data_IF_987193243232
#
_entry.id   IF_987193243232
#
_cell.length_a   1.000
_cell.length_b   1.000
_cell.length_c   1.000
_cell.angle_alpha   90.00
_cell.angle_beta   90.00
_cell.angle_gamma   90.00
#
_symmetry.space_group_name_H-M   'P 1'
#
loop_
_entity.id
_entity.type
_entity.pdbx_description
1 polymer ?
#
# COMPACT_ATOMS: atom_id res chain seq x y z
N UNK A 1 -13.57 58.75 12.60
CA UNK A 1 -13.69 58.85 13.62
C UNK A 1 -13.78 57.11 14.16
N UNK A 2 -12.37 56.79 15.04
CA UNK A 2 -11.81 56.87 16.45
C UNK A 2 -12.78 56.21 17.29
N UNK A 3 -12.31 55.44 18.37
CA UNK A 3 -11.70 55.48 18.84
C UNK A 3 -11.23 53.67 19.20
N UNK A 4 -10.63 52.78 19.41
CA UNK A 4 -9.31 52.93 20.22
C UNK A 4 -8.68 52.18 21.47
N UNK A 5 -8.89 51.57 22.46
CA UNK A 5 -8.19 50.66 23.39
C UNK A 5 -8.79 50.96 24.66
N UNK A 6 -8.02 50.29 25.96
CA UNK A 6 -6.68 49.42 25.99
C UNK A 6 -6.71 48.57 26.61
N UNK A 7 -6.04 47.68 26.98
CA UNK A 7 -4.60 47.87 27.64
C UNK A 7 -3.50 46.42 27.44
N UNK A 8 -2.50 45.99 27.41
CA UNK A 8 -1.09 46.31 28.04
C UNK A 8 -0.46 45.18 28.26
N UNK A 9 0.86 44.92 28.21
CA UNK A 9 2.35 45.63 28.28
C UNK A 9 3.09 44.03 28.48
N UNK A 10 4.03 44.43 27.58
CA UNK A 10 5.60 45.04 28.09
C UNK A 10 6.48 44.49 26.85
N UNK A 11 7.18 45.47 26.50
CA UNK A 11 8.48 45.56 25.56
C UNK A 11 9.90 45.09 26.34
N UNK A 12 11.18 44.56 25.63
CA UNK A 12 11.97 45.01 25.86
C UNK A 12 13.05 45.32 24.64
N UNK A 13 13.71 46.52 24.66
CA UNK A 13 14.37 47.26 23.93
C UNK A 13 15.81 47.64 24.23
N UNK A 14 16.57 46.79 23.14
CA UNK A 14 17.89 46.56 22.93
C UNK A 14 18.43 47.86 23.03
N UNK A 15 19.41 48.25 23.91
CA UNK A 15 20.20 49.38 23.69
C UNK A 15 21.33 49.34 23.70
N UNK A 16 22.15 49.02 22.33
CA UNK A 16 24.18 49.43 21.75
C UNK A 16 24.44 50.48 22.25
N UNK A 17 25.67 50.47 23.16
CA UNK A 17 26.55 51.52 23.47
C UNK A 17 27.37 50.91 24.13
N UNK A 18 28.89 50.77 23.87
CA UNK A 18 30.08 51.42 24.37
C UNK A 18 31.31 50.28 23.14
N UNK A 19 32.96 51.12 22.89
CA UNK A 19 33.55 51.63 22.26
C UNK A 19 34.52 50.45 21.72
N UNK A 20 34.74 51.02 20.44
CA UNK A 20 35.73 50.39 19.51
C UNK A 20 37.31 50.98 20.05
N UNK A 21 38.07 49.47 20.38
CA UNK A 21 39.50 49.33 21.00
C UNK A 21 39.90 48.74 19.97
N UNK A 22 41.27 48.88 19.16
CA UNK A 22 42.07 48.69 17.91
C UNK A 22 42.80 47.18 18.95
N UNK A 23 43.11 46.15 18.18
CA UNK A 23 43.88 45.22 18.18
C UNK A 23 44.11 44.25 18.84
N UNK A 24 43.34 43.15 18.96
CA UNK A 24 43.83 41.58 19.23
C UNK A 24 43.27 40.68 18.46
N UNK A 25 44.24 39.91 17.92
CA UNK A 25 43.84 38.76 17.28
C UNK A 25 43.34 37.80 17.93
N UNK A 26 41.72 37.35 18.04
CA UNK A 26 41.30 36.00 19.03
C UNK A 26 41.72 35.49 17.47
N UNK A 27 42.04 33.96 17.99
CA UNK A 27 41.68 33.00 17.24
C UNK A 27 39.90 32.13 18.04
N UNK A 28 39.11 32.24 17.18
CA UNK A 28 38.01 31.85 17.51
C UNK A 28 37.71 30.11 16.44
N UNK A 29 38.50 29.09 17.35
CA UNK A 29 37.98 28.03 16.91
C UNK A 29 36.94 28.09 17.56
N UNK A 30 35.82 27.72 16.28
CA UNK A 30 34.30 27.52 16.42
C UNK A 30 34.31 26.19 16.50
N UNK A 31 34.32 25.62 17.85
CA UNK A 31 33.30 24.62 18.38
C UNK A 31 32.21 24.55 18.15
N UNK A 32 31.96 23.58 17.29
CA UNK A 32 30.17 23.41 16.53
C UNK A 32 29.84 22.55 17.85
N UNK A 33 29.26 23.30 18.92
CA UNK A 33 28.10 22.09 19.73
C UNK A 33 27.22 21.83 18.83
N UNK A 34 27.74 20.34 18.57
CA UNK A 34 26.94 19.90 18.27
C UNK A 34 25.33 19.53 19.12
N UNK A 35 24.52 20.21 18.83
CA UNK A 35 23.10 20.13 19.66
C UNK A 35 22.97 18.51 19.74
N UNK A 36 22.69 18.00 20.70
CA UNK A 36 22.23 16.73 21.09
C UNK A 36 20.76 16.32 21.05
N UNK A 37 20.01 16.51 19.96
CA UNK A 37 19.03 16.10 19.80
C UNK A 37 18.11 15.10 21.04
N UNK A 38 16.85 16.44 21.70
CA UNK A 38 16.86 15.58 23.44
C UNK A 38 16.75 14.05 23.08
N UNK A 39 17.19 13.62 24.41
CA UNK A 39 16.93 11.87 24.39
C UNK A 39 15.60 11.61 24.60
N UNK A 40 15.25 11.38 23.29
CA UNK A 40 13.52 10.58 23.43
C UNK A 40 13.20 9.09 23.91
N UNK A 41 14.74 8.37 24.82
CA UNK A 41 14.16 7.48 25.26
C UNK A 41 13.46 7.15 26.75
N UNK A 42 13.12 8.71 27.20
CA UNK A 42 12.50 8.52 28.42
C UNK A 42 10.85 8.38 27.79
N UNK A 43 10.38 8.62 26.86
CA UNK A 43 8.94 9.19 26.13
C UNK A 43 8.90 7.00 25.66
N UNK A 44 9.80 5.71 25.55
CA UNK A 44 9.70 4.79 24.99
C UNK A 44 10.52 4.01 25.52
N UNK A 45 10.98 4.46 26.93
CA UNK A 45 10.92 3.52 27.78
C UNK A 45 9.98 2.72 28.68
N UNK A 46 9.18 3.11 29.03
CA UNK A 46 7.93 2.49 29.21
C UNK A 46 6.48 1.85 28.34
N UNK A 47 6.96 2.01 26.86
CA UNK A 47 6.39 1.58 25.97
C UNK A 47 6.69 -0.29 26.06
N UNK A 48 7.49 -0.65 26.49
CA UNK A 48 7.98 -1.87 26.47
C UNK A 48 8.74 -2.41 28.02
N UNK A 49 8.11 -3.79 28.51
CA UNK A 49 8.44 -4.10 30.23
C UNK A 49 9.22 -4.54 30.21
N UNK A 50 10.37 -3.89 29.44
CA UNK A 50 11.52 -4.34 29.47
C UNK A 50 12.82 -4.87 30.79
N UNK A 51 12.21 -3.08 32.08
CA UNK A 51 13.48 -3.63 32.92
C UNK A 51 11.82 -4.69 34.11
N UNK A 52 10.91 -4.53 33.85
CA UNK A 52 9.49 -5.46 34.67
C UNK A 52 9.86 -7.23 33.99
N UNK A 53 10.12 -6.91 33.21
CA UNK A 53 10.89 -8.67 32.39
C UNK A 53 12.45 -8.96 33.08
N UNK A 54 13.00 -8.62 33.26
CA UNK A 54 14.58 -8.38 33.69
C UNK A 54 15.20 -8.77 32.61
N UNK A 55 15.20 -8.18 31.50
CA UNK A 55 15.38 -8.33 29.81
C UNK A 55 16.60 -7.88 29.72
N UNK A 56 16.41 -6.33 29.97
CA UNK A 56 17.87 -5.56 29.97
C UNK A 56 19.15 -6.13 31.01
N UNK A 57 18.89 -6.89 31.99
CA UNK A 57 19.86 -7.45 33.23
C UNK A 57 20.30 -8.67 32.67
N UNK A 58 19.30 -9.34 31.93
CA UNK A 58 19.82 -10.72 31.29
C UNK A 58 20.54 -10.90 30.23
N UNK A 59 20.39 -9.53 28.95
CA UNK A 59 21.43 -9.18 27.80
C UNK A 59 22.81 -8.31 28.43
N UNK A 60 22.27 -7.66 29.56
CA UNK A 60 23.75 -6.86 29.77
C UNK A 60 24.84 -8.02 31.15
N UNK A 61 24.31 -9.75 30.96
CA UNK A 61 24.89 -10.44 32.01
C UNK A 61 25.22 -11.16 30.48
N UNK A 62 24.59 -11.82 29.46
CA UNK A 62 24.60 -12.40 28.35
C UNK A 62 24.49 -11.63 27.34
N UNK A 63 25.95 -11.22 26.66
CA UNK A 63 25.70 -10.16 26.03
C UNK A 63 25.94 -11.10 24.24
N UNK A 64 25.68 -12.10 24.16
CA UNK A 64 25.88 -13.43 22.94
C UNK A 64 24.40 -13.48 22.77
N UNK A 65 23.56 -13.57 23.93
CA UNK A 65 22.14 -14.18 24.04
C UNK A 65 20.92 -13.03 23.40
N UNK A 66 21.52 -12.54 22.00
CA UNK A 66 20.67 -11.65 21.62
C UNK A 66 19.77 -12.33 20.68
N UNK A 67 19.70 -13.23 20.52
CA UNK A 67 18.33 -13.77 19.16
C UNK A 67 19.40 -14.42 18.06
N UNK A 68 21.10 -14.32 18.35
CA UNK A 68 21.50 -14.52 16.95
C UNK A 68 21.40 -16.31 16.43
N UNK A 69 21.46 -16.71 15.13
CA UNK A 69 21.07 -17.75 14.72
C UNK A 69 19.71 -18.52 15.21
N UNK A 70 18.76 -17.73 15.65
CA UNK A 70 17.13 -18.23 15.89
C UNK A 70 16.32 -17.36 14.48
N UNK A 71 15.51 -18.14 14.35
CA UNK A 71 14.56 -18.29 13.33
C UNK A 71 12.94 -17.69 14.32
N UNK A 72 12.36 -16.95 14.24
CA UNK A 72 10.66 -16.85 14.94
C UNK A 72 9.93 -17.53 13.65
N UNK A 73 8.80 -17.75 13.76
CA UNK A 73 7.65 -18.31 12.80
C UNK A 73 6.53 -17.09 13.70
N UNK A 74 6.14 -16.08 12.71
CA UNK A 74 5.19 -15.46 13.36
C UNK A 74 3.78 -15.66 12.96
N UNK A 75 2.72 -16.29 13.59
CA UNK A 75 1.27 -16.37 13.28
C UNK A 75 0.33 -15.20 13.12
N UNK A 76 0.36 -14.80 12.65
CA UNK A 76 -1.21 -13.85 12.87
C UNK A 76 -1.41 -13.18 11.72
N UNK A 77 -1.86 -12.20 11.32
CA UNK A 77 -3.01 -11.02 10.77
C UNK A 77 -1.56 -10.99 9.10
N UNK A 78 -0.57 -11.27 9.65
CA UNK A 78 0.42 -10.90 8.57
C UNK A 78 1.63 -9.70 9.11
N UNK A 79 2.64 -9.55 8.31
CA UNK A 79 3.41 -8.51 8.66
C UNK A 79 3.39 -7.59 7.36
N UNK A 80 3.48 -6.38 7.32
CA UNK A 80 4.35 -5.52 6.49
C UNK A 80 5.84 -5.56 5.92
N UNK A 81 6.29 -6.35 5.04
CA UNK A 81 7.46 -6.06 4.95
C UNK A 81 8.28 -5.18 4.44
N UNK A 82 7.42 -3.74 4.15
CA UNK A 82 8.32 -2.53 4.17
C UNK A 82 8.07 -1.82 5.12
N UNK A 83 7.60 -2.34 6.65
CA UNK A 83 7.82 -1.90 7.92
C UNK A 83 9.21 -1.38 8.35
N UNK A 84 9.10 -0.56 8.85
CA UNK A 84 10.57 0.08 9.47
C UNK A 84 11.14 -0.78 10.31
N UNK A 85 12.15 -0.75 10.56
CA UNK A 85 13.27 -1.81 11.71
C UNK A 85 12.71 -3.32 11.20
N UNK A 86 11.68 -3.74 10.89
CA UNK A 86 11.99 -4.99 10.41
C UNK A 86 12.77 -5.64 8.81
N UNK A 87 13.77 -4.89 8.42
CA UNK A 87 14.67 -4.76 6.95
C UNK A 87 15.80 -5.33 6.88
N UNK A 88 16.48 -5.23 8.70
CA UNK A 88 17.91 -5.70 8.69
C UNK A 88 18.15 -6.29 9.78
N UNK A 89 19.01 -7.11 10.57
CA UNK A 89 19.45 -7.35 11.73
C UNK A 89 20.41 -6.85 11.64
N UNK A 90 21.12 -6.76 13.12
CA UNK A 90 21.94 -6.01 13.68
C UNK A 90 23.57 -6.19 12.83
N UNK A 91 23.20 -7.63 12.25
CA UNK A 91 24.73 -8.14 11.57
C UNK A 91 24.66 -7.81 9.95
N UNK A 92 23.04 -7.42 9.54
CA UNK A 92 23.00 -6.55 8.39
C UNK A 92 22.11 -7.66 7.73
N UNK A 93 22.02 -8.66 7.92
CA UNK A 93 21.38 -9.87 7.06
C UNK A 93 19.84 -9.30 7.37
N UNK A 94 18.93 -10.02 5.94
CA UNK A 94 17.58 -9.81 6.04
C UNK A 94 16.89 -10.51 7.29
N UNK A 95 16.07 -9.49 7.64
CA UNK A 95 15.11 -9.83 8.97
C UNK A 95 14.11 -10.67 8.40
N UNK A 96 13.24 -10.33 7.90
CA UNK A 96 12.23 -11.28 6.98
C UNK A 96 12.67 -12.06 5.98
N UNK A 97 12.73 -13.55 6.28
CA UNK A 97 13.24 -14.61 5.34
C UNK A 97 11.61 -14.66 4.36
N UNK A 98 10.71 -15.21 4.90
CA UNK A 98 9.63 -15.41 4.01
C UNK A 98 8.12 -14.91 4.30
N UNK A 99 7.21 -14.61 3.44
CA UNK A 99 5.92 -14.62 3.65
C UNK A 99 5.05 -15.06 2.96
N UNK A 100 4.43 -15.70 3.87
CA UNK A 100 3.39 -16.59 3.30
C UNK A 100 2.11 -16.50 3.88
N UNK A 101 1.07 -16.40 3.20
CA UNK A 101 -1.06 -16.27 3.30
C UNK A 101 -0.96 -18.06 2.96
N UNK A 102 -1.64 -18.66 4.20
CA UNK A 102 -1.87 -19.81 4.93
C UNK A 102 -2.86 -19.91 4.31
N UNK A 103 -4.03 -18.90 4.48
CA UNK A 103 -5.04 -19.02 4.11
C UNK A 103 -6.11 -19.16 2.76
N UNK A 104 -5.34 -18.99 2.08
CA UNK A 104 -5.71 -19.03 0.70
C UNK A 104 -6.57 -17.70 -0.38
N UNK A 105 -6.18 -16.08 0.87
CA UNK A 105 -7.08 -14.87 0.46
C UNK A 105 -6.80 -14.56 -0.46
N UNK A 106 -5.28 -14.83 -0.59
CA UNK A 106 -4.60 -13.65 -1.84
C UNK A 106 -4.14 -14.82 -3.02
N UNK A 107 -5.43 -16.06 -2.95
CA UNK A 107 -4.65 -16.89 -3.74
C UNK A 107 -5.33 -16.45 -5.48
N UNK A 108 -4.87 -16.49 -6.30
CA UNK A 108 -5.07 -15.73 -7.78
C UNK A 108 -4.74 -17.40 -8.81
N UNK A 109 -6.13 -17.60 -9.04
CA UNK A 109 -5.94 -18.86 -10.35
C UNK A 109 -5.49 -17.71 -11.88
N UNK A 110 -3.94 -18.62 -12.15
CA UNK A 110 -3.54 -18.13 -13.33
C UNK A 110 -3.10 -19.35 -14.12
N UNK A 111 -3.86 -20.32 -14.13
CA UNK A 111 -3.85 -21.57 -15.00
C UNK A 111 -4.05 -21.27 -16.34
N UNK A 112 -5.18 -20.32 -16.59
CA UNK A 112 -5.36 -19.98 -17.99
C UNK A 112 -4.21 -19.00 -18.86
N UNK A 113 -3.49 -19.75 -19.91
CA UNK A 113 -2.26 -19.44 -20.67
C UNK A 113 -2.55 -18.59 -21.84
N UNK A 114 -2.21 -17.64 -22.16
CA UNK A 114 -1.94 -16.71 -23.57
C UNK A 114 -0.95 -16.26 -23.94
N UNK A 115 -1.15 -16.34 -25.42
CA UNK A 115 -0.09 -15.56 -25.93
C UNK A 115 0.02 -14.34 -26.14
N UNK A 116 1.25 -13.89 -26.33
CA UNK A 116 1.59 -12.01 -26.48
C UNK A 116 0.68 -12.46 -27.98
N UNK A 117 0.45 -11.15 -28.71
CA UNK A 117 -0.32 -10.32 -30.40
C UNK A 117 1.54 -9.96 -30.95
N UNK A 118 1.74 -9.86 -31.83
CA UNK A 118 2.59 -9.18 -32.40
C UNK A 118 2.84 -7.73 -32.30
N UNK A 119 2.43 -7.40 -31.28
CA UNK A 119 2.53 -5.82 -30.67
C UNK A 119 2.73 -5.72 -29.23
N UNK A 120 3.16 -7.09 -28.68
CA UNK A 120 3.37 -6.95 -27.05
C UNK A 120 1.78 -7.46 -26.25
N UNK A 121 0.98 -7.63 -26.83
CA UNK A 121 -0.39 -7.12 -25.66
C UNK A 121 -1.02 -8.56 -25.41
N UNK A 122 -1.29 -8.38 -23.86
CA UNK A 122 -2.54 -9.96 -23.84
C UNK A 122 -3.54 -9.42 -23.51
N UNK A 123 -4.34 -10.31 -23.98
CA UNK A 123 -5.88 -10.42 -23.92
C UNK A 123 -6.24 -11.29 -22.45
N UNK A 124 -7.25 -10.29 -21.69
CA UNK A 124 -7.28 -10.73 -20.23
C UNK A 124 -9.17 -10.65 -20.08
N UNK A 125 -9.48 -11.78 -20.09
CA UNK A 125 -11.52 -11.53 -19.46
C UNK A 125 -11.43 -11.62 -17.95
N UNK A 126 -11.60 -10.91 -17.20
CA UNK A 126 -11.99 -11.23 -15.63
C UNK A 126 -13.11 -11.92 -15.35
N UNK A 127 -13.88 -12.26 -16.62
CA UNK A 127 -14.96 -13.56 -16.45
C UNK A 127 -15.82 -13.58 -17.78
N UNK A 128 -17.06 -14.24 -18.01
CA UNK A 128 -17.34 -14.67 -18.86
C UNK A 128 -18.41 -13.40 -18.98
N UNK A 129 -18.79 -12.59 -18.57
CA UNK A 129 -19.30 -11.50 -19.28
C UNK A 129 -18.77 -10.18 -18.50
N UNK A 130 -17.58 -9.87 -18.74
CA UNK A 130 -16.93 -8.66 -18.67
C UNK A 130 -16.13 -8.47 -20.13
N UNK A 131 -15.73 -6.98 -20.23
CA UNK A 131 -15.02 -6.85 -21.50
C UNK A 131 -13.48 -7.39 -21.14
N UNK A 132 -13.06 -7.45 -22.35
CA UNK A 132 -11.62 -7.85 -22.45
C UNK A 132 -10.85 -6.61 -22.48
N UNK A 133 -9.61 -6.95 -21.42
CA UNK A 133 -9.05 -5.94 -21.24
C UNK A 133 -6.86 -6.30 -21.84
N UNK A 134 -6.62 -5.63 -22.33
CA UNK A 134 -5.61 -5.60 -23.06
C UNK A 134 -4.54 -4.74 -22.43
N UNK A 135 -3.03 -6.14 -21.79
CA UNK A 135 -2.20 -5.62 -21.10
C UNK A 135 -0.97 -5.80 -22.31
N UNK A 136 -0.32 -4.44 -22.01
CA UNK A 136 0.92 -4.52 -22.59
C UNK A 136 2.30 -4.89 -21.83
N UNK A 137 3.03 -5.38 -22.21
CA UNK A 137 3.95 -6.37 -21.58
C UNK A 137 5.14 -5.81 -21.74
N UNK A 138 6.51 -5.49 -20.68
CA UNK A 138 7.45 -4.84 -21.53
C UNK A 138 8.52 -6.03 -21.91
N UNK A 139 8.73 -5.28 -23.42
CA UNK A 139 9.58 -6.46 -24.24
C UNK A 139 10.91 -6.33 -23.61
N UNK A 140 11.60 -5.80 -22.66
CA UNK A 140 12.85 -6.30 -22.07
C UNK A 140 12.31 -7.29 -20.97
N UNK A 141 11.40 -8.10 -20.93
CA UNK A 141 10.81 -8.84 -19.69
C UNK A 141 11.68 -10.28 -20.97
N UNK A 142 12.16 -11.28 -20.08
CA UNK A 142 12.84 -12.92 -20.47
C UNK A 142 11.68 -13.42 -20.72
N UNK A 143 11.15 -14.37 -21.29
CA UNK A 143 10.00 -15.43 -21.13
C UNK A 143 10.53 -16.17 -22.78
N UNK A 144 11.90 -17.79 -22.54
CA UNK A 144 11.60 -18.11 -23.38
C UNK A 144 10.40 -19.08 -23.74
N UNK A 145 9.42 -19.12 -23.07
CA UNK A 145 8.65 -19.85 -23.16
C UNK A 145 7.38 -19.39 -24.27
N UNK A 146 7.24 -18.16 -24.49
CA UNK A 146 5.95 -17.23 -25.04
C UNK A 146 4.85 -17.21 -24.30
N UNK A 147 5.00 -18.10 -23.08
CA UNK A 147 3.70 -18.67 -22.94
C UNK A 147 3.55 -17.56 -21.53
N UNK A 148 1.98 -16.45 -21.38
CA UNK A 148 1.65 -16.22 -19.66
C UNK A 148 0.59 -16.77 -19.43
N UNK A 149 0.98 -16.73 -18.03
CA UNK A 149 -0.33 -16.98 -17.21
C UNK A 149 -0.80 -16.10 -16.58
N UNK A 150 -2.55 -15.77 -17.02
CA UNK A 150 -2.87 -14.55 -16.83
C UNK A 150 -4.18 -14.96 -15.59
N UNK A 151 -4.41 -13.82 -14.59
CA UNK A 151 -5.55 -14.00 -14.04
C UNK A 151 -5.69 -12.44 -13.71
N UNK A 152 -6.55 -12.46 -12.68
CA UNK A 152 -7.27 -11.12 -11.98
C UNK A 152 -7.49 -11.26 -10.39
N UNK A 153 -7.84 -10.49 -9.64
CA UNK A 153 -8.69 -10.31 -8.24
C UNK A 153 -8.95 -9.16 -7.78
N UNK A 154 -9.93 -8.76 -6.92
CA UNK A 154 -10.35 -7.34 -6.67
C UNK A 154 -9.21 -6.98 -5.69
N UNK A 155 -8.97 -5.69 -5.16
CA UNK A 155 -8.39 -5.54 -4.49
C UNK A 155 -8.90 -5.46 -3.05
N UNK A 156 -10.43 -4.99 -2.76
CA UNK A 156 -10.52 -5.19 -2.00
C UNK A 156 -11.33 -6.31 -0.83
N UNK A 157 -10.70 -7.54 -1.44
CA UNK A 157 -10.55 -8.68 -0.91
C UNK A 157 -9.13 -8.90 -0.52
N UNK A 158 -8.40 -8.25 -0.69
CA UNK A 158 -7.02 -8.21 -0.08
C UNK A 158 -6.70 -7.60 0.91
N UNK A 159 -7.21 -6.14 0.96
CA UNK A 159 -7.10 -5.34 1.40
C UNK A 159 -7.60 -5.39 3.23
N UNK A 160 -7.08 -5.04 4.35
CA UNK A 160 -7.98 -4.81 5.73
C UNK A 160 -9.02 -3.79 5.54
N UNK A 161 -10.06 -4.27 6.55
CA UNK A 161 -11.48 -3.54 6.24
C UNK A 161 -10.96 -1.83 6.33
N UNK A 162 -10.61 -1.69 6.91
CA UNK A 162 -10.44 -0.38 7.66
C UNK A 162 -9.41 0.67 5.93
N UNK A 163 -9.05 -0.29 5.62
CA UNK A 163 -8.63 0.76 4.39
C UNK A 163 -9.16 0.49 3.23
N UNK A 164 -10.38 -0.47 3.04
CA UNK A 164 -11.32 -0.19 1.95
C UNK A 164 -12.42 0.62 2.40
N UNK A 165 -13.17 0.40 3.63
CA UNK A 165 -13.74 1.85 3.70
C UNK A 165 -13.35 3.20 3.67
N UNK A 166 -11.82 3.29 4.01
CA UNK A 166 -11.32 4.65 3.74
C UNK A 166 -11.45 4.71 1.62
N UNK A 167 -10.95 3.81 1.01
CA UNK A 167 -10.96 4.20 -0.25
C UNK A 167 -12.73 3.62 -1.09
N UNK A 168 -13.28 3.24 -0.18
CA UNK A 168 -14.61 3.53 -1.13
C UNK A 168 -15.29 4.70 -0.60
N UNK A 169 -15.03 5.29 0.54
CA UNK A 169 -15.49 6.48 0.38
C UNK A 169 -14.60 7.22 -0.54
N UNK A 170 -13.35 7.45 -0.67
CA UNK A 170 -12.52 8.34 -1.61
C UNK A 170 -12.77 8.33 -2.72
N UNK A 171 -13.41 6.85 -3.14
CA UNK A 171 -14.20 6.64 -4.88
C UNK A 171 -15.41 7.10 -4.72
N UNK A 172 -16.15 6.97 -3.49
CA UNK A 172 -17.51 7.50 -3.52
C UNK A 172 -17.67 9.03 -3.52
N UNK A 173 -16.70 9.77 -3.10
CA UNK A 173 -16.57 10.99 -3.69
C UNK A 173 -16.24 11.45 -5.05
N UNK A 174 -15.35 10.96 -5.43
CA UNK A 174 -15.29 11.27 -7.01
C UNK A 174 -16.60 10.87 -7.84
N UNK A 175 -17.09 9.40 -8.03
CA UNK A 175 -18.37 8.97 -8.36
C UNK A 175 -19.36 10.66 -8.17
N UNK A 176 -19.66 10.68 -7.09
CA UNK A 176 -20.52 11.91 -6.74
C UNK A 176 -20.34 12.88 -7.55
N UNK A 177 -19.38 13.23 -7.82
CA UNK A 177 -18.90 14.46 -8.38
C UNK A 177 -19.56 14.27 -9.83
N UNK A 178 -19.05 13.12 -10.50
CA UNK A 178 -19.26 13.00 -11.99
C UNK A 178 -20.32 12.71 -12.51
N UNK A 179 -21.60 11.99 -11.04
CA UNK A 179 -22.54 11.51 -11.48
C UNK A 179 -23.64 12.66 -11.19
N UNK A 180 -23.19 13.71 -10.78
CA UNK A 180 -24.08 14.66 -10.48
C UNK A 180 -23.69 16.04 -11.64
N UNK A 181 -22.70 15.65 -12.03
CA UNK A 181 -22.19 16.80 -13.71
C UNK A 181 -22.90 15.88 -14.91
N UNK A 182 -22.73 14.52 -14.80
CA UNK A 182 -24.08 13.68 -15.93
C UNK A 182 -25.28 13.59 -15.77
N UNK A 183 -25.91 13.71 -13.85
CA UNK A 183 -27.32 14.19 -14.02
C UNK A 183 -27.86 15.02 -14.91
N UNK A 184 -27.01 16.51 -14.11
CA UNK A 184 -27.38 17.68 -14.30
C UNK A 184 -27.14 18.06 -16.21
N UNK A 185 -26.27 17.19 -16.82
CA UNK A 185 -26.12 17.70 -18.58
C UNK A 185 -27.33 16.79 -18.98
N UNK A 186 -27.98 15.23 -18.34
CA UNK A 186 -29.07 15.12 -19.08
C UNK A 186 -30.69 15.55 -19.01
N UNK A 187 -30.35 16.14 -17.52
CA UNK A 187 -31.84 17.29 -17.29
C UNK A 187 -31.61 18.45 -17.71
N UNK A 188 -30.73 18.90 -18.25
CA UNK A 188 -30.37 20.33 -19.23
C UNK A 188 -30.55 19.98 -20.11
N UNK A 189 -30.22 18.94 -20.99
CA UNK A 189 -31.05 18.44 -22.35
C UNK A 189 -32.45 17.82 -22.52
N UNK A 190 -32.83 17.05 -21.58
CA UNK A 190 -34.60 17.02 -21.29
C UNK A 190 -35.24 18.68 -21.19
N UNK A 191 -34.56 19.58 -20.27
CA UNK A 191 -35.26 21.00 -20.40
C UNK A 191 -35.25 21.92 -21.95
N UNK A 192 -33.92 21.30 -22.27
CA UNK A 192 -33.41 22.00 -23.79
C UNK A 192 -34.78 21.84 -24.88
N UNK A 193 -34.98 20.19 -24.58
CA UNK A 193 -36.10 19.62 -25.70
C UNK A 193 -37.21 20.27 -25.27
N UNK A 194 -37.83 20.13 -24.21
CA UNK A 194 -39.01 20.60 -23.66
C UNK A 194 -39.62 22.40 -24.34
N UNK A 195 -38.76 23.23 -24.26
CA UNK A 195 -38.13 24.20 -24.27
C UNK A 195 -38.72 24.94 -25.98
N UNK A 196 -37.92 23.55 -26.63
CA UNK A 196 -38.20 23.58 -28.22
C UNK A 196 -39.39 22.83 -28.61
N UNK A 197 -40.09 21.80 -28.02
CA UNK A 197 -40.82 21.29 -28.48
C UNK A 197 -41.98 21.05 -26.98
N UNK A 198 -42.88 22.17 -27.14
CA UNK A 198 -43.78 22.29 -25.69
C UNK A 198 -44.83 21.12 -26.49
N UNK A 199 -45.18 20.56 -27.40
CA UNK A 199 -46.21 19.84 -27.63
C UNK A 199 -45.57 18.86 -29.00
N UNK A 200 -44.71 17.65 -28.14
CA UNK A 200 -44.06 16.56 -29.24
C UNK A 200 -45.64 15.44 -30.11
N UNK A 201 -45.92 16.18 -31.31
CA UNK A 201 -46.72 15.57 -31.88
C UNK A 201 -46.39 14.64 -33.07
N UNK A 202 -45.26 14.50 -33.32
CA UNK A 202 -44.94 13.47 -34.18
C UNK A 202 -44.06 12.12 -33.54
N UNK A 203 -44.15 10.78 -33.92
CA UNK A 203 -43.56 9.84 -33.36
C UNK A 203 -42.69 10.29 -32.73
N UNK A 204 -41.88 10.13 -33.79
CA UNK A 204 -40.04 10.89 -33.41
C UNK A 204 -39.78 11.39 -32.25
N UNK A 205 -40.21 12.73 -32.34
CA UNK A 205 -40.20 13.74 -30.78
C UNK A 205 -40.60 12.59 -29.70
N UNK A 206 -41.99 12.45 -29.33
CA UNK A 206 -41.64 11.72 -28.81
C UNK A 206 -41.64 9.77 -28.36
N UNK A 207 -40.97 9.78 -29.05
CA UNK A 207 -39.81 8.84 -28.66
C UNK A 207 -38.07 9.14 -27.94
N UNK A 208 -37.89 10.79 -28.79
CA UNK A 208 -36.38 11.33 -28.10
C UNK A 208 -37.27 11.94 -26.77
N UNK A 209 -38.30 12.30 -26.68
CA UNK A 209 -38.81 12.93 -25.66
C UNK A 209 -38.80 11.70 -24.25
N UNK A 210 -39.02 10.74 -24.59
CA UNK A 210 -38.95 8.99 -23.53
C UNK A 210 -37.50 8.77 -23.78
N UNK A 211 -36.66 8.58 -24.60
CA UNK A 211 -35.43 8.31 -24.51
C UNK A 211 -34.57 9.43 -23.40
N UNK A 212 -34.74 11.12 -23.48
CA UNK A 212 -33.84 11.57 -22.41
C UNK A 212 -34.67 11.31 -21.01
N UNK A 213 -35.97 11.41 -20.93
CA UNK A 213 -36.64 10.83 -19.62
C UNK A 213 -35.87 9.76 -19.03
N UNK A 214 -35.75 9.04 -19.68
CA UNK A 214 -35.22 7.63 -19.16
C UNK A 214 -33.66 7.36 -19.11
N UNK A 215 -33.15 8.19 -19.27
CA UNK A 215 -31.73 8.56 -19.22
C UNK A 215 -31.66 9.53 -17.99
N UNK A 216 -32.31 10.20 -17.68
CA UNK A 216 -32.34 10.79 -16.25
C UNK A 216 -32.80 9.71 -15.35
N UNK A 217 -33.72 9.40 -15.34
CA UNK A 217 -34.21 8.15 -14.42
C UNK A 217 -33.39 7.22 -13.99
N UNK A 218 -32.29 6.60 -15.81
CA UNK A 218 -31.69 5.63 -15.33
C UNK A 218 -30.27 6.17 -14.48
N UNK A 219 -30.16 7.24 -14.34
CA UNK A 219 -28.55 7.57 -14.01
C UNK A 219 -29.12 8.32 -12.50
N UNK A 220 -30.19 8.30 -11.97
CA UNK A 220 -31.03 8.63 -10.44
C UNK A 220 -30.79 7.39 -10.11
N UNK A 221 -31.22 5.99 -10.52
CA UNK A 221 -31.34 4.72 -10.18
C UNK A 221 -29.93 3.94 -10.01
N UNK A 222 -29.14 4.62 -11.06
CA UNK A 222 -27.66 3.89 -10.42
C UNK A 222 -27.08 4.51 -9.60
N UNK A 223 -27.23 5.67 -9.22
CA UNK A 223 -26.44 6.20 -7.57
C UNK A 223 -27.47 5.73 -7.18
N UNK A 224 -28.59 5.04 -6.35
CA UNK A 224 -29.22 4.31 -5.96
C UNK A 224 -28.56 2.66 -5.26
N UNK A 225 -28.64 2.31 -6.81
CA UNK A 225 -28.28 0.90 -6.91
C UNK A 225 -26.87 0.47 -6.96
N UNK A 226 -25.53 1.69 -6.53
CA UNK A 226 -24.86 1.35 -6.81
C UNK A 226 -23.51 0.50 -5.68
N UNK A 227 -23.41 -0.38 -5.85
CA UNK A 227 -22.18 -1.28 -5.02
C UNK A 227 -21.15 -1.43 -5.50
N UNK A 228 -20.15 -0.60 -5.16
CA UNK A 228 -18.69 -0.77 -5.32
C UNK A 228 -17.86 -1.72 -4.93
N UNK A 229 -17.31 -3.08 -5.87
CA UNK A 229 -16.89 -4.19 -5.32
C UNK A 229 -15.29 -3.96 -5.61
N UNK A 230 -14.70 -2.79 -5.64
CA UNK A 230 -13.64 -2.36 -5.88
C UNK A 230 -12.82 -2.58 -7.23
N UNK A 231 -12.04 -2.29 -7.20
CA UNK A 231 -10.67 -2.13 -8.14
C UNK A 231 -10.32 -3.87 -8.91
N UNK A 232 -9.82 -3.91 -9.98
CA UNK A 232 -9.59 -5.14 -10.24
C UNK A 232 -7.81 -4.94 -10.35
N UNK A 233 -7.06 -6.20 -10.11
CA UNK A 233 -5.59 -6.12 -9.89
C UNK A 233 -5.40 -7.18 -10.96
N UNK A 234 -4.73 -6.72 -12.38
CA UNK A 234 -4.54 -7.57 -13.35
C UNK A 234 -3.05 -8.83 -12.91
N UNK A 235 -2.87 -9.70 -13.26
CA UNK A 235 -1.98 -10.18 -12.36
C UNK A 235 -1.06 -11.21 -13.76
N UNK A 236 0.20 -11.06 -14.10
CA UNK A 236 0.68 -12.17 -15.50
C UNK A 236 1.87 -12.51 -14.51
N UNK A 237 2.04 -13.96 -15.05
CA UNK A 237 2.91 -14.91 -14.29
C UNK A 237 3.27 -15.44 -15.65
N UNK A 238 5.10 -15.53 -15.34
CA UNK A 238 5.83 -16.58 -16.14
C UNK A 238 7.00 -17.11 -16.21
N UNK A 239 7.77 -17.89 -16.73
CA UNK A 239 8.83 -18.48 -16.20
C UNK A 239 9.90 -17.21 -17.25
N UNK A 240 10.77 -17.13 -16.68
CA UNK A 240 12.02 -16.26 -16.91
C UNK A 240 13.01 -17.09 -17.58
N UNK A 241 13.57 -18.77 -17.67
CA UNK A 241 13.93 -19.35 -18.03
C UNK A 241 14.93 -19.53 -16.60
N UNK A 242 14.95 -18.96 -15.47
CA UNK A 242 15.55 -18.89 -13.96
C UNK A 242 14.52 -19.45 -13.00
N UNK A 243 13.41 -18.21 -12.94
CA UNK A 243 12.63 -18.56 -12.09
C UNK A 243 11.53 -18.05 -12.35
N UNK A 244 10.26 -18.50 -11.70
CA UNK A 244 8.72 -18.10 -11.75
C UNK A 244 8.71 -16.18 -11.85
N UNK A 245 8.04 -15.68 -12.28
CA UNK A 245 7.80 -13.86 -12.42
C UNK A 245 6.54 -13.95 -12.49
N UNK A 246 6.15 -12.61 -11.47
CA UNK A 246 4.98 -12.05 -11.61
C UNK A 246 4.96 -10.75 -11.84
N UNK A 247 4.37 -9.72 -12.64
CA UNK A 247 3.53 -8.53 -12.29
C UNK A 247 2.00 -8.37 -12.50
N UNK A 248 2.22 -7.62 -10.89
CA UNK A 248 0.85 -6.85 -10.96
C UNK A 248 0.53 -5.28 -11.44
N UNK A 249 -0.68 -5.33 -12.18
CA UNK A 249 -1.31 -3.95 -12.84
C UNK A 249 -2.04 -3.45 -11.81
N UNK A 250 -1.40 -2.56 -11.11
CA UNK A 250 -2.32 -1.53 -9.64
C UNK A 250 -2.83 0.10 -10.01
N UNK A 251 -2.67 -0.05 -11.73
CA UNK A 251 -3.30 1.43 -11.95
C UNK A 251 -4.64 2.46 -11.72
N UNK A 252 -5.34 1.06 -12.25
CA UNK A 252 -6.46 1.71 -11.45
C UNK A 252 -6.94 2.01 -9.63
N UNK A 253 -5.79 1.96 -9.31
CA UNK A 253 -5.46 2.19 -7.64
C UNK A 253 -4.72 2.91 -7.49
N UNK A 254 -4.23 3.69 -8.72
CA UNK A 254 -3.26 5.03 -8.77
C UNK A 254 -4.16 6.49 -9.03
N UNK A 255 -5.28 7.02 -7.77
CA UNK A 255 -5.98 7.82 -8.38
C UNK A 255 -5.53 9.17 -9.23
N UNK A 256 -3.95 9.24 -9.72
CA UNK A 256 -3.86 10.25 -10.51
C UNK A 256 -3.97 9.59 -12.21
N UNK A 257 -4.03 8.37 -12.37
CA UNK A 257 -4.27 7.83 -13.90
C UNK A 257 -6.00 8.77 -14.35
N UNK A 258 -5.84 9.01 -15.39
CA UNK A 258 -7.03 9.03 -16.11
C UNK A 258 -8.21 7.60 -16.35
N UNK A 259 -9.64 7.71 -16.00
CA UNK A 259 -10.17 6.63 -16.60
C UNK A 259 -9.77 5.80 -16.93
N UNK A 260 -10.31 4.08 -16.49
CA UNK A 260 -9.40 2.93 -16.76
C UNK A 260 -9.57 3.02 -18.28
N UNK A 261 -8.85 3.08 -19.22
CA UNK A 261 -8.83 3.25 -20.68
C UNK A 261 -9.30 1.75 -21.24
N UNK A 262 -9.26 0.96 -20.71
CA UNK A 262 -8.98 -0.73 -21.43
C UNK A 262 -7.90 -1.08 -21.72
N UNK A 263 -7.10 -0.34 -20.91
CA UNK A 263 -5.38 -0.38 -21.77
C UNK A 263 -4.32 -0.16 -20.21
N UNK A 264 -4.03 -1.58 -20.25
CA UNK A 264 -3.26 -1.52 -18.41
C UNK A 264 -1.99 -1.49 -19.06
N UNK A 265 -1.42 -0.51 -17.81
CA UNK A 265 0.27 -0.34 -17.61
C UNK A 265 0.70 -1.43 -17.33
N UNK A 266 0.99 -2.51 -17.32
CA UNK A 266 1.74 -3.76 -16.96
C UNK A 266 2.85 -3.92 -17.54
N UNK A 267 3.71 -3.67 -18.36
CA UNK A 267 5.07 -3.31 -18.68
C UNK A 267 5.73 -2.04 -17.75
N UNK A 268 4.87 -1.30 -16.88
CA UNK A 268 5.62 -0.40 -15.94
C UNK A 268 5.77 -0.69 -15.10
N UNK A 269 5.46 -1.61 -14.16
CA UNK A 269 5.64 -2.59 -13.51
C UNK A 269 7.13 -3.27 -13.21
N UNK A 270 7.69 -3.06 -11.91
CA UNK A 270 8.47 -4.21 -12.01
C UNK A 270 8.16 -5.40 -11.26
N UNK A 271 8.41 -6.49 -11.92
CA UNK A 271 8.72 -8.19 -11.69
C UNK A 271 9.26 -8.70 -10.92
N UNK A 272 7.84 -9.23 -9.64
CA UNK A 272 8.79 -10.17 -8.56
C UNK A 272 8.31 -11.49 -8.97
N UNK A 273 9.11 -12.06 -7.41
CA UNK A 273 9.46 -13.54 -7.42
C UNK A 273 8.74 -14.29 -6.05
N UNK A 274 8.82 -15.58 -5.77
CA UNK A 274 8.95 -15.60 -4.31
C UNK A 274 9.40 -15.12 -3.31
N UNK A 275 9.29 -14.42 -2.55
CA UNK A 275 9.72 -13.11 -1.30
C UNK A 275 11.37 -14.16 -0.93
N UNK A 276 10.77 -15.16 -0.54
CA UNK A 276 12.32 -16.05 -0.15
C UNK A 276 13.47 -15.94 -0.50
N UNK A 277 13.26 -15.52 -2.01
CA UNK A 277 14.23 -15.54 -2.82
C UNK A 277 15.22 -14.34 -3.06
N UNK A 278 13.61 -13.48 -3.49
CA UNK A 278 14.95 -11.95 -2.85
C UNK A 278 14.64 -10.90 -2.64
N UNK A 279 13.69 -11.39 -1.87
CA UNK A 279 13.03 -10.48 -0.46
C UNK A 279 12.60 -8.86 -1.10
N UNK A 280 12.43 -9.12 -2.08
CA UNK A 280 11.22 -7.81 -2.87
C UNK A 280 9.88 -8.11 -2.66
N UNK A 281 9.09 -6.72 -2.44
CA UNK A 281 7.70 -5.72 -2.48
C UNK A 281 6.94 -5.30 -3.39
N UNK A 282 6.36 -5.18 -3.48
CA UNK A 282 5.39 -4.17 -4.21
C UNK A 282 4.66 -3.02 -3.24
N UNK A 283 4.54 -2.17 -3.84
CA UNK A 283 2.85 -1.57 -3.06
C UNK A 283 1.87 -1.24 -4.17
N UNK A 284 0.73 -1.16 -3.58
CA UNK A 284 -0.43 -1.24 -4.37
C UNK A 284 -0.70 0.25 -5.08
N UNK A 285 -0.30 1.22 -4.31
CA UNK A 285 -0.27 2.76 -4.26
C UNK A 285 0.20 3.72 -3.28
N UNK A 286 0.55 4.77 -3.65
CA UNK A 286 0.92 5.61 -2.36
C UNK A 286 -0.02 5.60 -1.40
N UNK A 287 -1.38 6.26 -1.95
CA UNK A 287 -2.61 6.44 -1.07
C UNK A 287 -2.68 5.31 0.04
N UNK A 288 -2.53 3.94 -0.36
CA UNK A 288 -3.02 2.92 0.45
C UNK A 288 -2.35 2.57 1.23
N UNK A 289 -0.68 2.75 0.97
CA UNK A 289 0.58 2.23 1.91
C UNK A 289 0.64 1.10 2.30
N UNK A 290 -0.05 0.19 1.35
CA UNK A 290 -0.23 -1.14 0.97
C UNK A 290 0.94 -1.64 0.44
N UNK A 291 1.76 -2.56 1.38
CA UNK A 291 2.80 -3.17 0.58
C UNK A 291 2.34 -4.74 0.53
N UNK A 292 2.59 -5.42 -0.74
CA UNK A 292 2.45 -7.21 -0.71
C UNK A 292 3.63 -7.85 -0.89
N UNK A 293 3.68 -8.73 -0.74
CA UNK A 293 4.64 -9.87 -1.32
C UNK A 293 4.05 -11.06 -2.16
N UNK A 294 4.74 -11.65 -3.05
CA UNK A 294 4.20 -12.55 -4.09
C UNK A 294 4.86 -13.90 -3.79
N UNK A 295 4.28 -15.18 -4.28
CA UNK A 295 4.76 -16.01 -3.85
C UNK A 295 3.94 -17.09 -5.17
N UNK A 296 4.73 -17.83 -5.89
CA UNK A 296 4.11 -18.58 -7.01
C UNK A 296 4.52 -19.96 -6.98
N UNK A 297 2.91 -20.68 -7.07
CA UNK A 297 2.96 -22.03 -6.93
C UNK A 297 2.65 -23.34 -7.66
N UNK A 298 2.52 -24.43 -7.48
CA UNK A 298 1.90 -25.04 -8.86
C UNK A 298 2.43 -25.25 -10.21
N UNK A 299 3.42 -24.69 -10.65
CA UNK A 299 4.06 -24.67 -11.83
C UNK A 299 3.52 -23.17 -12.50
N UNK A 300 3.53 -22.18 -11.71
CA UNK A 300 3.03 -20.84 -12.14
C UNK A 300 2.00 -20.99 -12.02
N UNK A 301 0.47 -22.31 -12.11
CA UNK A 301 -0.85 -21.97 -12.13
C UNK A 301 -1.56 -21.06 -11.02
N UNK A 302 -0.42 -20.77 -9.88
CA UNK A 302 -1.46 -20.13 -8.56
C UNK A 302 -0.14 -19.35 -7.95
N UNK A 303 -0.71 -18.25 -8.15
CA UNK A 303 -0.14 -16.96 -7.72
C UNK A 303 -0.87 -16.23 -6.24
N UNK A 304 -0.20 -16.15 -5.16
CA UNK A 304 -0.34 -15.89 -3.64
C UNK A 304 0.28 -14.28 -3.70
N UNK A 305 -0.63 -13.53 -3.54
CA UNK A 305 -0.59 -12.32 -3.26
C UNK A 305 -0.95 -11.86 -1.47
N UNK A 306 0.37 -12.21 -1.09
CA UNK A 306 0.42 -11.65 0.42
C UNK A 306 0.89 -10.03 0.64
N UNK A 307 -0.49 -9.88 1.48
CA UNK A 307 -0.59 -8.50 2.49
C UNK A 307 -0.70 -8.60 3.92
N UNK A 308 -0.23 -7.66 4.43
CA UNK A 308 -0.60 -7.40 6.14
C UNK A 308 -2.26 -7.68 6.23
N UNK A 309 -2.92 -8.35 6.30
CA UNK A 309 -4.58 -8.34 6.76
C UNK A 309 -4.29 -7.70 7.90
N UNK A 310 -4.67 -6.55 8.95
CA UNK A 310 -4.06 -5.98 9.65
C UNK A 310 -2.59 -5.31 10.33
N UNK A 311 -2.61 -4.36 11.20
CA UNK A 311 -1.26 -3.77 11.52
C UNK A 311 -0.75 -4.50 12.61
N UNK A 312 -1.82 -5.76 13.45
CA UNK A 312 -1.39 -6.72 14.95
C UNK A 312 0.27 -7.49 14.44
N UNK A 313 0.37 -8.41 13.44
CA UNK A 313 0.96 -9.02 13.12
C UNK A 313 2.28 -8.27 12.98
N UNK A 314 2.66 -7.11 12.18
CA UNK A 314 3.66 -6.14 11.98
C UNK A 314 4.00 -5.11 13.36
N UNK A 315 3.04 -5.15 14.33
CA UNK A 315 3.26 -4.84 15.45
C UNK A 315 3.82 -6.27 16.78
N UNK A 316 3.70 -7.11 16.44
CA UNK A 316 4.18 -8.21 17.08
C UNK A 316 5.80 -8.15 16.78
N UNK A 317 6.07 -8.65 15.70
CA UNK A 317 7.18 -8.61 14.60
C UNK A 317 8.05 -7.28 14.76
N UNK A 318 7.41 -6.67 15.08
CA UNK A 318 8.16 -5.51 15.72
C UNK A 318 8.65 -5.07 17.39
N UNK A 319 7.93 -6.12 18.25
CA UNK A 319 8.02 -6.20 19.72
C UNK A 319 8.97 -7.02 19.53
N UNK A 320 9.13 -8.11 18.80
CA UNK A 320 10.00 -9.58 19.12
C UNK A 320 10.91 -8.78 18.13
N UNK A 321 11.34 -8.66 16.80
CA UNK A 321 12.86 -8.15 16.16
C UNK A 321 13.30 -7.15 15.46
N UNK A 322 12.18 -6.13 15.54
CA UNK A 322 12.88 -5.19 14.72
C UNK A 322 13.82 -4.58 15.65
N UNK A 323 14.96 -3.96 14.51
CA UNK A 323 15.91 -3.72 14.95
C UNK A 323 16.08 -2.05 13.74
N UNK A 324 16.56 -0.66 14.97
CA UNK A 324 16.90 0.49 13.67
C UNK A 324 18.02 1.10 14.41
N UNK A 325 18.81 0.91 13.40
CA UNK A 325 20.24 1.35 13.09
C UNK A 325 20.68 2.62 14.14
N UNK A 326 19.33 3.58 13.35
CA UNK A 326 20.15 5.10 13.50
C UNK A 326 19.11 5.62 14.70
N UNK A 327 18.08 4.49 15.38
CA UNK A 327 17.91 4.92 16.99
C UNK A 327 17.52 3.66 17.65
N UNK A 328 19.00 3.11 18.51
CA UNK A 328 18.58 1.72 19.03
C UNK A 328 17.65 1.76 20.42
N UNK A 329 16.79 2.86 20.45
CA UNK A 329 15.63 3.32 21.41
C UNK A 329 14.59 3.18 21.07
N UNK A 330 14.72 2.73 19.64
CA UNK A 330 13.11 2.59 19.10
C UNK A 330 12.96 0.37 18.28
N UNK A 331 14.09 -0.09 18.37
CA UNK A 331 14.65 -1.58 18.50
C UNK A 331 13.13 -2.13 19.66
N UNK A 332 12.55 -3.73 18.73
CA UNK A 332 12.24 -4.53 19.33
C UNK A 332 13.02 -4.48 20.61
N UNK A 333 12.47 -4.39 21.80
CA UNK A 333 13.08 -5.47 23.14
C UNK A 333 14.57 -5.77 22.99
N UNK A 334 15.25 -4.76 22.22
CA UNK A 334 16.72 -4.75 22.08
C UNK A 334 17.28 -3.13 22.80
N UNK A 335 16.27 -2.91 24.24
CA UNK A 335 17.84 -3.51 25.30
C UNK A 335 16.68 -4.99 26.01
N UNK A 336 16.53 -5.83 25.17
CA UNK A 336 15.95 -7.10 25.74
C UNK A 336 14.36 -7.53 25.78
N UNK A 337 13.74 -8.53 25.45
CA UNK A 337 14.21 -9.86 24.90
C UNK A 337 13.90 -10.29 23.72
N UNK A 338 13.83 -9.43 22.43
CA UNK A 338 13.44 -9.43 21.55
C UNK A 338 14.87 -10.28 20.45
N UNK A 339 14.21 -11.49 19.90
CA UNK A 339 15.33 -11.89 18.77
C UNK A 339 15.21 -11.03 18.06
N UNK A 340 16.47 -10.40 17.66
CA UNK A 340 16.91 -9.15 16.50
C UNK A 340 17.64 -9.40 15.74
N UNK A 341 18.22 -10.43 16.31
CA UNK A 341 18.67 -11.35 14.80
C UNK A 341 18.08 -12.61 14.12
N UNK A 342 16.28 -12.52 14.97
CA UNK A 342 16.06 -13.82 14.72
C UNK A 342 15.20 -13.41 13.12
N UNK A 343 15.29 -14.19 12.30
CA UNK A 343 14.68 -14.03 11.01
C UNK A 343 13.42 -14.60 11.47
N UNK A 344 12.57 -13.71 10.57
CA UNK A 344 10.97 -14.04 10.52
C UNK A 344 10.26 -14.78 9.17
N UNK A 345 9.76 -15.77 9.82
CA UNK A 345 8.47 -16.44 9.01
C UNK A 345 7.27 -15.87 9.54
N UNK A 346 6.96 -15.41 8.25
CA UNK A 346 5.35 -14.53 8.36
C UNK A 346 3.79 -15.58 8.06
N UNK A 347 3.52 -16.74 8.65
CA UNK A 347 2.33 -17.33 8.16
C UNK A 347 1.13 -16.56 8.81
N UNK A 348 0.19 -15.91 7.38
CA UNK A 348 -1.32 -15.77 7.82
C UNK A 348 -2.20 -16.71 7.63
N UNK A 349 -3.13 -16.38 9.00
CA UNK A 349 -3.84 -17.81 9.53
C UNK A 349 -4.81 -16.81 10.15
N UNK A 350 -6.21 -17.31 9.53
CA UNK A 350 -7.44 -16.94 9.72
C UNK A 350 -7.93 -18.28 10.48
N UNK A 351 -7.66 -18.82 11.70
CA UNK A 351 -7.90 -19.94 12.34
C UNK A 351 -7.82 -21.11 11.66
N UNK A 352 -6.74 -21.29 11.92
CA UNK A 352 -5.93 -22.90 11.64
C UNK A 352 -5.23 -23.50 12.21
N UNK A 353 -6.26 -24.65 13.06
CA UNK A 353 -5.50 -25.44 14.45
C UNK A 353 -4.10 -26.34 14.06
N UNK A 354 -3.09 -25.58 14.93
CA UNK A 354 -1.51 -26.66 14.57
C UNK A 354 -1.53 -28.06 13.78
N UNK A 355 -2.10 -28.68 13.98
CA UNK A 355 -2.39 -29.97 13.00
C UNK A 355 -1.91 -29.94 11.59
N UNK A 356 -2.14 -29.06 10.93
CA UNK A 356 -1.82 -28.92 9.35
C UNK A 356 -0.81 -28.38 8.79
N UNK A 357 0.32 -28.00 9.65
CA UNK A 357 1.30 -26.92 9.00
C UNK A 357 2.13 -28.15 9.11
N UNK A 358 2.23 -29.32 10.05
CA UNK A 358 3.47 -29.88 10.07
C UNK A 358 2.96 -31.51 9.12
#
# INVERSE_FOLDING_TARGET
>A
MSVAGPAVRNRYRFKSKLPLCRGARFCVTAMSRKYSTPDNSFRFRGAMPKDATGASDFLAANPDYDGRGVVVAIFDTGVDPGAAGLQVTSTGEPKILDVVDCTGSGDVDVSTVVEADEAGKLKISPGEHSEEVLLEINKAWHNPSGKWHVGCKRAFDLFPGPLVRKLKEHRGKRWAAEQRTAVAAATSALHAFNKTNPKPSSSSLQKEKAELELRVKLLEELEKSRSDLGPLVYCVVWHDGKTWRAALDTQELNATIPEFSGQGLLKNFEPLTDFAKERKFGTFSSLDACNFALNIYDEGNTLSIVVDAGSHGTHVAGITAAYHPEDPNLGSMETGPGLTRALIHVLNTNVITFESIL
#
